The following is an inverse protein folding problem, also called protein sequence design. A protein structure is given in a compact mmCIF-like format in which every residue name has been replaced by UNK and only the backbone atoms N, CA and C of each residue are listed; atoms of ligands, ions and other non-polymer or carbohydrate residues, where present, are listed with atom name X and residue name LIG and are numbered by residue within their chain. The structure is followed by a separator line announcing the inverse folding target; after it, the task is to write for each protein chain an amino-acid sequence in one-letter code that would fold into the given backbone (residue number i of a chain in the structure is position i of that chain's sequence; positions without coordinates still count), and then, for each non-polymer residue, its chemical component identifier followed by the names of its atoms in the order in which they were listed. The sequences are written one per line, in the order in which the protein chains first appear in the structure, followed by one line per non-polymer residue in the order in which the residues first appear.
data_IF_842048979405
#
_entry.id   IF_842048979405
#
_cell.length_a   1.000
_cell.length_b   1.000
_cell.length_c   1.000
_cell.angle_alpha   90.00
_cell.angle_beta   90.00
_cell.angle_gamma   90.00
#
_symmetry.space_group_name_H-M   'P 1'
#
loop_
_entity.id
_entity.type
_entity.pdbx_description
1 polymer ?
#
# COMPACT_ATOMS: atom_id res chain seq x y z
N UNK A 1 1.97 26.30 3.83
CA UNK A 1 2.72 26.05 2.87
C UNK A 1 2.65 24.61 3.35
N UNK A 2 3.10 24.00 1.50
CA UNK A 2 2.79 22.48 1.84
C UNK A 2 4.63 22.72 0.72
N UNK A 3 5.58 21.91 1.78
CA UNK A 3 6.75 21.26 0.65
C UNK A 3 6.80 20.00 0.26
N UNK A 4 7.58 20.56 -1.34
CA UNK A 4 7.44 19.47 -2.16
C UNK A 4 9.11 19.59 -2.55
N UNK A 5 9.24 18.58 -3.01
CA UNK A 5 10.37 18.36 -3.92
C UNK A 5 10.01 18.93 -5.28
N UNK A 6 11.29 19.12 -6.32
CA UNK A 6 11.14 19.39 -7.88
C UNK A 6 10.03 18.21 -8.28
N UNK A 7 9.66 18.37 -9.16
CA UNK A 7 9.33 17.00 -10.40
C UNK A 7 10.73 16.34 -11.11
N UNK A 8 10.14 15.61 -11.27
CA UNK A 8 10.79 14.23 -12.00
C UNK A 8 11.43 13.27 -11.15
N UNK A 9 12.75 12.56 -11.33
CA UNK A 9 13.18 11.49 -10.81
C UNK A 9 14.86 11.93 -10.53
N UNK A 10 15.18 12.06 -10.25
CA UNK A 10 16.99 12.22 -10.41
C UNK A 10 17.63 11.62 -8.65
N UNK A 11 19.01 11.49 -8.88
CA UNK A 11 19.85 10.93 -7.67
C UNK A 11 19.24 12.22 -6.84
N UNK A 12 19.73 13.60 -7.22
CA UNK A 12 19.73 14.89 -6.31
C UNK A 12 18.29 14.62 -5.14
N UNK A 13 16.72 14.42 -6.55
CA UNK A 13 15.75 14.13 -5.32
C UNK A 13 15.41 12.71 -5.05
N UNK A 14 16.04 12.00 -4.71
CA UNK A 14 16.09 10.70 -4.40
C UNK A 14 17.00 11.01 -2.36
N UNK A 15 17.76 11.90 -2.73
CA UNK A 15 18.75 12.06 -1.83
C UNK A 15 18.53 13.42 -0.90
N UNK A 16 17.52 14.00 -1.76
CA UNK A 16 16.83 14.95 -0.71
C UNK A 16 15.14 14.58 0.04
N UNK A 17 14.42 13.44 -0.85
CA UNK A 17 13.86 12.81 -0.31
C UNK A 17 14.17 12.27 1.48
N UNK A 18 15.44 11.41 1.17
CA UNK A 18 15.95 10.71 2.00
C UNK A 18 16.64 11.48 3.45
N UNK A 19 17.07 12.88 3.08
CA UNK A 19 17.23 13.83 3.84
C UNK A 19 15.57 14.07 4.61
N UNK A 20 14.86 14.78 3.95
CA UNK A 20 13.75 14.74 4.98
C UNK A 20 13.00 13.98 5.78
N UNK A 21 13.55 12.29 5.10
CA UNK A 21 12.89 11.45 5.95
C UNK A 21 13.39 10.94 6.57
N UNK A 22 14.66 11.72 7.20
CA UNK A 22 15.70 10.88 8.54
C UNK A 22 16.18 10.29 8.20
N UNK A 23 16.53 8.96 6.61
CA UNK A 23 16.37 7.86 6.84
C UNK A 23 17.84 7.44 7.64
N UNK A 24 18.07 6.27 8.32
CA UNK A 24 19.08 5.66 8.06
C UNK A 24 20.12 5.62 7.22
N UNK A 25 21.53 5.57 7.20
CA UNK A 25 22.07 5.45 6.28
C UNK A 25 21.78 4.43 5.05
N UNK A 26 21.66 2.82 5.34
CA UNK A 26 21.22 1.83 4.98
C UNK A 26 19.89 1.89 4.08
N UNK A 27 19.01 2.81 4.13
CA UNK A 27 17.81 3.27 3.59
C UNK A 27 18.04 4.16 2.33
N UNK A 28 19.06 5.26 2.75
CA UNK A 28 19.93 5.78 1.71
C UNK A 28 20.20 5.28 0.42
N UNK A 29 21.30 4.30 0.62
CA UNK A 29 21.91 3.54 -0.47
C UNK A 29 20.80 2.54 -0.96
N UNK A 30 19.65 2.30 -0.29
CA UNK A 30 18.98 1.33 -0.74
C UNK A 30 18.21 2.01 -1.58
N UNK A 31 17.64 3.36 -1.43
CA UNK A 31 16.80 4.07 -2.40
C UNK A 31 17.86 4.42 -3.57
N UNK A 32 19.30 4.98 -3.57
CA UNK A 32 20.06 4.90 -4.83
C UNK A 32 20.12 4.34 -5.81
N UNK A 33 20.54 2.79 -5.13
CA UNK A 33 20.88 1.18 -5.57
C UNK A 33 18.99 1.43 -6.60
N UNK A 34 17.96 1.10 -5.79
CA UNK A 34 16.51 1.18 -6.42
C UNK A 34 16.55 2.23 -7.44
N UNK A 35 16.98 3.52 -7.84
CA UNK A 35 17.17 4.06 -8.39
C UNK A 35 17.64 4.05 -9.49
N UNK A 36 18.88 3.10 -9.83
CA UNK A 36 19.93 2.45 -10.85
C UNK A 36 19.12 1.76 -11.23
N UNK A 37 18.22 0.92 -10.90
CA UNK A 37 17.87 -0.34 -10.92
C UNK A 37 16.63 0.33 -12.19
N UNK A 38 15.97 1.01 -11.30
CA UNK A 38 14.44 1.73 -12.35
C UNK A 38 15.25 2.18 -13.42
N UNK A 39 16.17 2.69 -13.58
CA UNK A 39 16.52 3.07 -14.58
C UNK A 39 17.25 1.88 -15.62
N UNK A 40 17.62 0.80 -15.62
CA UNK A 40 17.66 -0.34 -16.00
C UNK A 40 16.86 -1.32 -16.31
N UNK A 41 15.80 -0.74 -15.80
CA UNK A 41 14.03 -2.15 -16.15
C UNK A 41 13.00 -0.94 -17.27
N UNK A 42 12.72 -1.99 -18.17
CA UNK A 42 11.74 -1.16 -18.81
C UNK A 42 10.62 -1.62 -18.37
N UNK A 43 9.14 -0.46 -18.49
CA UNK A 43 8.17 -1.01 -18.41
C UNK A 43 7.29 -2.14 -18.84
N UNK A 44 6.30 -2.23 -18.80
CA UNK A 44 5.98 -3.96 -19.35
C UNK A 44 4.85 -3.31 -20.81
N UNK A 45 5.24 -4.51 -21.72
CA UNK A 45 4.75 -4.23 -23.07
C UNK A 45 3.23 -5.07 -22.73
N UNK A 46 2.40 -5.47 -21.59
CA UNK A 46 1.64 -6.33 -21.92
C UNK A 46 0.29 -6.23 -21.72
N UNK A 47 0.58 -5.12 -20.79
CA UNK A 47 -0.32 -4.38 -19.93
C UNK A 47 -0.84 -2.91 -20.64
N UNK A 48 -2.04 -2.38 -20.01
CA UNK A 48 -2.25 -1.01 -20.05
C UNK A 48 -1.59 -0.23 -20.61
N UNK A 49 -1.87 0.84 -22.19
CA UNK A 49 -0.59 1.77 -22.25
C UNK A 49 -0.81 3.10 -20.99
N UNK A 50 0.45 3.33 -20.63
CA UNK A 50 0.97 4.28 -19.75
C UNK A 50 1.60 5.38 -20.36
N UNK A 51 1.42 5.79 -21.70
CA UNK A 51 1.59 6.97 -22.25
C UNK A 51 1.55 8.07 -22.07
N UNK A 52 0.82 8.06 -21.49
CA UNK A 52 0.11 9.64 -20.66
C UNK A 52 0.90 9.56 -19.06
N UNK A 53 1.58 8.91 -18.62
CA UNK A 53 2.63 9.20 -17.60
C UNK A 53 3.68 9.78 -17.71
N UNK A 54 4.11 10.82 -17.30
CA UNK A 54 5.37 11.58 -17.57
C UNK A 54 6.22 11.44 -16.01
N UNK A 55 7.09 10.54 -15.75
CA UNK A 55 7.79 10.65 -15.03
C UNK A 55 8.47 11.96 -14.24
N UNK A 56 8.92 12.57 -15.48
CA UNK A 56 9.89 14.15 -15.80
C UNK A 56 8.58 15.48 -14.91
N UNK A 57 7.44 15.23 -15.28
CA UNK A 57 6.38 16.07 -14.38
C UNK A 57 5.62 15.61 -13.08
N UNK A 58 6.44 14.63 -12.55
CA UNK A 58 5.84 13.74 -11.63
C UNK A 58 6.32 13.92 -10.24
N UNK A 59 5.81 15.25 -9.26
CA UNK A 59 6.19 15.39 -7.55
C UNK A 59 6.21 14.18 -7.32
N UNK A 60 7.27 13.60 -6.68
CA UNK A 60 7.28 12.19 -6.34
C UNK A 60 7.33 12.35 -4.54
N UNK A 61 7.39 13.20 -3.45
CA UNK A 61 7.21 14.00 -2.19
C UNK A 61 6.79 15.28 -2.10
N UNK A 62 5.39 15.05 -1.52
CA UNK A 62 4.52 16.56 -0.63
C UNK A 62 4.06 16.01 0.19
N UNK A 63 5.03 17.19 1.14
CA UNK A 63 4.73 17.33 3.27
C UNK A 63 3.50 18.33 3.25
N UNK A 64 1.91 17.99 3.37
CA UNK A 64 1.44 19.40 4.12
C UNK A 64 2.08 19.42 5.19
N UNK A 65 1.27 20.80 5.54
CA UNK A 65 2.21 21.73 6.54
C UNK A 65 1.32 21.43 7.55
N UNK A 66 1.62 20.15 8.54
CA UNK A 66 1.02 19.60 9.71
C UNK A 66 2.15 18.67 10.08
N UNK A 67 2.11 17.95 11.26
CA UNK A 67 2.58 16.97 11.90
C UNK A 67 1.58 15.84 12.31
N UNK A 68 2.04 14.65 12.25
CA UNK A 68 1.47 13.58 12.82
C UNK A 68 0.55 13.96 14.14
N UNK A 69 -1.06 13.44 14.33
CA UNK A 69 -1.45 13.75 15.20
C UNK A 69 -2.20 12.08 16.16
N UNK A 70 -1.95 12.24 17.45
CA UNK A 70 -2.36 11.00 17.65
C UNK A 70 -4.56 11.20 18.22
N UNK A 71 -4.66 12.80 18.09
CA UNK A 71 -6.08 12.63 18.29
C UNK A 71 -6.80 13.90 17.14
N UNK A 72 -7.92 13.48 16.24
CA UNK A 72 -8.24 13.61 15.74
C UNK A 72 -8.82 15.46 15.78
N UNK A 73 -8.84 15.92 16.76
CA UNK A 73 -9.46 17.30 16.62
C UNK A 73 -8.25 18.25 16.84
N UNK A 74 -6.89 17.55 16.60
CA UNK A 74 -5.42 18.59 16.48
C UNK A 74 -5.20 18.29 14.47
N UNK A 75 -6.01 17.79 14.03
CA UNK A 75 -5.84 17.45 12.59
C UNK A 75 -6.10 19.10 11.87
N UNK A 76 -5.63 19.52 11.20
CA UNK A 76 -6.24 20.97 10.34
C UNK A 76 -7.75 20.62 9.78
N UNK A 77 -7.61 22.05 10.38
CA UNK A 77 -9.57 21.57 9.57
C UNK A 77 -9.31 21.53 8.21
N UNK A 78 -8.61 21.82 7.09
CA UNK A 78 -8.96 21.89 5.24
C UNK A 78 -8.86 19.63 5.62
N UNK A 79 -7.88 19.51 6.21
CA UNK A 79 -7.57 18.10 5.86
C UNK A 79 -8.85 17.31 6.72
N UNK A 80 -9.06 17.36 7.77
CA UNK A 80 -10.56 17.09 8.44
C UNK A 80 -11.64 16.47 7.65
N UNK A 81 -11.97 17.99 7.16
CA UNK A 81 -13.06 18.12 6.42
C UNK A 81 -12.59 17.48 4.85
N UNK A 82 -11.90 17.32 4.28
CA UNK A 82 -11.36 16.00 3.37
C UNK A 82 -11.94 14.73 3.64
N UNK A 83 -11.21 14.29 4.73
CA UNK A 83 -11.66 13.25 4.95
C UNK A 83 -12.92 12.90 5.75
N UNK A 84 -13.60 13.77 6.53
CA UNK A 84 -15.13 13.79 6.49
C UNK A 84 -16.29 13.76 4.98
N UNK A 85 -15.59 14.42 3.95
CA UNK A 85 -16.41 14.41 3.14
C UNK A 85 -15.84 12.84 2.37
N UNK A 86 -15.26 12.29 2.88
CA UNK A 86 -14.69 11.04 1.74
C UNK A 86 -15.53 9.99 2.85
N UNK A 87 -16.67 10.27 3.97
CA UNK A 87 -17.13 9.30 4.63
C UNK A 87 -16.76 8.57 5.68
N UNK A 88 -15.64 9.58 6.24
CA UNK A 88 -14.81 8.08 7.40
C UNK A 88 -15.76 8.79 8.12
N UNK A 89 -17.06 8.27 9.21
CA UNK A 89 -17.72 9.02 9.72
C UNK A 89 -16.88 8.72 11.46
N UNK A 90 -17.02 9.81 12.23
CA UNK A 90 -16.51 10.01 13.53
C UNK A 90 -16.66 8.53 14.44
N UNK A 91 -17.64 8.07 14.12
CA UNK A 91 -18.38 6.34 14.87
C UNK A 91 -17.32 5.51 14.16
N UNK A 92 -17.24 5.18 13.19
CA UNK A 92 -16.08 4.06 12.34
C UNK A 92 -15.07 4.10 12.76
N UNK A 93 -14.38 5.70 13.04
CA UNK A 93 -13.04 5.77 13.96
C UNK A 93 -12.88 5.28 15.07
N UNK A 94 -14.32 5.63 16.12
CA UNK A 94 -14.21 5.01 17.26
C UNK A 94 -14.47 3.50 17.50
N UNK A 95 -15.23 3.13 16.47
CA UNK A 95 -15.32 1.79 16.53
C UNK A 95 -13.99 0.58 15.93
N UNK A 96 -13.40 1.09 15.51
CA UNK A 96 -12.16 0.36 15.11
C UNK A 96 -11.21 0.39 15.94
N UNK A 97 -10.22 -0.86 15.80
CA UNK A 97 -8.84 -1.11 17.23
C UNK A 97 -7.68 0.16 16.57
N UNK A 98 -7.68 0.02 15.82
CA UNK A 98 -6.69 1.45 15.44
C UNK A 98 -6.87 2.05 14.14
N UNK A 99 -6.92 3.59 13.85
CA UNK A 99 -6.62 4.13 12.42
C UNK A 99 -5.56 5.08 12.22
N UNK A 100 -5.23 4.71 10.90
CA UNK A 100 -4.18 6.18 10.68
C UNK A 100 -4.60 6.53 8.93
N UNK A 101 -4.79 8.11 8.93
CA UNK A 101 -4.39 8.46 7.92
C UNK A 101 -3.89 9.03 7.47
N UNK A 102 -3.14 8.87 5.89
CA UNK A 102 -2.57 9.37 5.14
C UNK A 102 -2.40 10.86 3.75
N UNK A 103 -2.19 12.27 3.83
CA UNK A 103 -2.80 12.94 3.26
C UNK A 103 -1.27 13.22 2.28
N UNK A 104 -1.45 12.69 1.21
CA UNK A 104 0.04 12.96 0.18
C UNK A 104 0.82 12.37 0.44
N UNK A 105 2.21 12.78 0.97
CA UNK A 105 3.27 12.08 0.91
C UNK A 105 3.31 11.31 2.48
N UNK A 106 2.25 11.75 3.36
CA UNK A 106 2.94 11.45 4.92
C UNK A 106 1.39 11.42 5.37
N UNK A 107 1.94 10.71 7.29
CA UNK A 107 0.77 10.65 7.97
C UNK A 107 0.43 11.64 8.52
N UNK A 108 -0.68 12.32 8.85
CA UNK A 108 -1.71 13.21 9.36
C UNK A 108 -2.06 12.98 10.69
N UNK A 109 -2.84 11.36 11.05
CA UNK A 109 -3.21 11.36 12.10
C UNK A 109 -3.03 10.01 12.07
N UNK A 110 -2.87 9.24 13.79
CA UNK A 110 -3.11 7.94 13.73
C UNK A 110 -3.10 7.50 15.47
N UNK A 111 -3.88 6.86 15.48
CA UNK A 111 -4.39 5.83 17.11
C UNK A 111 -4.81 4.87 16.87
N UNK A 112 -4.28 4.44 18.33
CA UNK A 112 -4.30 2.86 18.42
C UNK A 112 -5.30 2.53 19.70
N UNK A 113 -6.19 2.00 19.69
CA UNK A 113 -6.91 1.92 20.97
C UNK A 113 -5.69 1.46 22.40
N UNK A 114 -5.78 1.69 23.39
CA UNK A 114 -5.11 1.36 24.62
C UNK A 114 -5.25 -0.25 24.72
N UNK A 115 -6.26 -0.84 24.87
CA UNK A 115 -6.60 -2.22 24.97
C UNK A 115 -6.09 -3.21 24.08
N UNK A 116 -5.70 -2.38 22.67
CA UNK A 116 -5.37 -3.21 21.33
C UNK A 116 -4.01 -2.90 21.79
N UNK A 117 -3.31 -2.10 22.34
CA UNK A 117 -1.79 -1.41 22.23
C UNK A 117 -1.37 -2.76 23.73
N UNK A 118 -1.78 -2.70 24.60
CA UNK A 118 -1.51 -3.62 25.84
C UNK A 118 -1.51 -4.81 25.44
N UNK A 119 -1.94 -5.35 24.47
CA UNK A 119 -1.64 -6.48 23.82
C UNK A 119 -0.56 -7.14 23.04
N UNK A 120 0.24 -6.00 22.77
CA UNK A 120 1.43 -5.69 22.21
C UNK A 120 1.56 -5.87 20.78
N UNK A 121 0.33 -5.61 20.37
CA UNK A 121 -0.13 -5.14 18.58
C UNK A 121 0.78 -4.08 18.56
N UNK A 122 1.52 -3.62 17.48
CA UNK A 122 2.09 -2.51 17.30
C UNK A 122 0.90 -2.24 16.00
N UNK A 123 1.19 -0.88 15.71
CA UNK A 123 0.70 -0.48 14.59
C UNK A 123 0.80 1.04 14.26
N UNK A 124 2.39 1.39 13.59
CA UNK A 124 2.21 2.34 13.40
C UNK A 124 2.98 2.78 12.16
N UNK A 125 2.95 4.43 12.03
CA UNK A 125 3.84 4.55 10.52
C UNK A 125 5.34 4.00 10.32
N UNK A 126 5.59 4.08 9.03
CA UNK A 126 6.92 3.23 8.81
C UNK A 126 7.86 4.26 9.20
N UNK A 127 7.79 5.03 8.84
CA UNK A 127 8.98 6.09 9.57
C UNK A 127 9.48 5.62 11.19
N UNK A 128 8.79 5.98 11.65
CA UNK A 128 9.00 5.89 13.20
C UNK A 128 9.11 4.40 13.44
N UNK A 129 8.59 3.43 12.75
CA UNK A 129 9.53 2.29 12.31
C UNK A 129 10.16 1.78 12.38
N UNK A 130 11.13 1.89 11.26
CA UNK A 130 12.27 2.42 10.60
C UNK A 130 13.37 2.73 11.78
N UNK A 131 13.22 3.98 12.93
CA UNK A 131 14.04 4.66 12.95
C UNK A 131 13.80 4.36 14.88
N UNK A 132 12.89 3.23 15.19
CA UNK A 132 12.72 3.15 16.60
C UNK A 132 12.84 1.63 16.95
N UNK A 133 12.17 1.20 18.07
CA UNK A 133 12.59 -0.10 17.89
C UNK A 133 12.58 -1.18 17.45
N UNK A 134 11.59 -1.14 16.64
CA UNK A 134 11.26 -1.82 15.58
C UNK A 134 12.35 -2.25 14.50
N UNK A 135 13.50 -0.83 14.79
CA UNK A 135 14.26 -1.11 13.50
C UNK A 135 14.84 -2.12 12.70
N UNK A 136 15.51 -3.46 13.66
CA UNK A 136 15.91 -4.33 12.79
C UNK A 136 14.71 -4.96 12.71
N UNK A 137 13.22 -5.34 12.98
CA UNK A 137 12.16 -6.19 12.13
C UNK A 137 11.89 -5.31 10.92
N UNK A 138 11.90 -4.22 10.79
CA UNK A 138 11.61 -3.22 9.73
C UNK A 138 12.74 -3.67 8.42
N UNK A 139 14.49 -3.41 8.99
CA UNK A 139 15.29 -4.01 7.99
C UNK A 139 15.35 -5.21 7.89
N UNK A 140 14.80 -6.07 8.53
CA UNK A 140 14.63 -7.36 7.77
C UNK A 140 13.67 -7.98 6.75
N UNK A 141 12.48 -7.07 7.03
CA UNK A 141 11.38 -7.49 6.12
C UNK A 141 10.86 -6.59 5.27
N UNK A 142 12.17 -4.93 5.25
CA UNK A 142 11.25 -4.32 3.77
C UNK A 142 11.71 -4.32 2.43
N UNK A 143 11.19 -4.44 1.72
CA UNK A 143 11.66 -4.98 0.12
C UNK A 143 12.65 -6.54 0.18
N UNK A 144 12.22 -7.03 1.07
CA UNK A 144 12.52 -8.28 1.18
C UNK A 144 11.96 -9.58 0.05
N UNK A 145 10.47 -9.12 0.47
CA UNK A 145 9.23 -10.13 -0.12
C UNK A 145 9.00 -9.19 -1.45
N UNK A 146 8.83 -7.91 -1.70
CA UNK A 146 8.84 -7.51 -2.87
C UNK A 146 10.07 -6.92 -3.12
N UNK A 147 11.18 -6.94 -4.33
CA UNK A 147 12.57 -6.87 -4.45
C UNK A 147 12.29 -5.58 -5.42
N UNK A 148 13.15 -4.31 -5.66
CA UNK A 148 13.08 -3.51 -6.36
C UNK A 148 13.38 -3.97 -7.79
N UNK A 149 14.35 -4.90 -8.11
CA UNK A 149 14.58 -5.86 -9.22
C UNK A 149 13.52 -6.63 -9.90
N UNK A 150 12.26 -7.05 -8.90
CA UNK A 150 11.32 -7.59 -9.43
C UNK A 150 10.07 -6.68 -10.92
N UNK A 151 10.18 -5.50 -11.09
CA UNK A 151 9.95 -4.66 -12.17
C UNK A 151 9.92 -3.29 -11.72
N UNK A 152 9.48 -2.24 -12.96
CA UNK A 152 9.95 -1.05 -12.73
C UNK A 152 9.13 -0.08 -11.72
N UNK A 153 8.56 -0.62 -11.24
CA UNK A 153 7.70 0.14 -10.12
C UNK A 153 7.48 -0.36 -8.65
N UNK A 154 8.13 -1.41 -8.82
CA UNK A 154 8.79 -1.84 -7.45
C UNK A 154 9.90 -0.87 -7.26
N UNK A 155 11.13 -1.00 -8.04
CA UNK A 155 12.29 0.10 -8.04
C UNK A 155 11.79 1.50 -8.09
N UNK A 156 10.97 1.84 -8.55
CA UNK A 156 10.33 3.32 -8.22
C UNK A 156 10.08 3.54 -6.68
N UNK A 157 9.08 2.71 -6.88
CA UNK A 157 8.65 2.78 -5.48
C UNK A 157 10.23 2.63 -3.75
N UNK A 158 11.22 1.64 -4.38
CA UNK A 158 12.10 1.71 -3.42
C UNK A 158 12.42 3.02 -3.54
N UNK A 159 12.74 3.86 -4.19
CA UNK A 159 13.71 4.80 -4.13
C UNK A 159 13.18 6.40 -3.55
N UNK A 160 11.78 6.24 -3.83
CA UNK A 160 10.88 7.59 -3.39
C UNK A 160 9.84 7.30 -2.33
N UNK A 161 9.84 5.98 -1.56
CA UNK A 161 8.75 5.64 -0.60
C UNK A 161 8.89 6.60 0.12
N UNK A 162 7.46 6.84 0.71
CA UNK A 162 7.08 7.88 2.19
C UNK A 162 5.86 7.22 2.50
N UNK A 163 5.66 7.53 4.19
CA UNK A 163 4.64 6.99 4.61
C UNK A 163 4.15 5.47 4.44
N UNK A 164 3.26 5.47 4.74
CA UNK A 164 2.40 3.89 5.21
C UNK A 164 2.42 3.42 6.52
N UNK A 165 2.00 1.99 7.03
CA UNK A 165 1.77 1.20 8.20
C UNK A 165 2.56 0.53 8.27
N UNK A 166 3.37 0.35 9.63
CA UNK A 166 3.96 -0.46 9.69
C UNK A 166 2.73 -1.99 11.08
N UNK A 167 2.52 -3.20 10.91
CA UNK A 167 1.62 -3.95 11.69
C UNK A 167 2.49 -5.11 11.97
N UNK A 168 2.49 -5.23 13.47
CA UNK A 168 2.90 -6.18 14.15
C UNK A 168 2.23 -7.10 14.96
N UNK A 169 1.89 -8.45 15.00
CA UNK A 169 0.93 -8.70 16.08
C UNK A 169 1.07 -10.00 16.50
N UNK A 170 1.58 -10.26 17.81
CA UNK A 170 2.24 -10.75 18.20
C UNK A 170 1.59 -12.51 18.39
N UNK A 171 2.72 -13.29 18.51
CA UNK A 171 1.83 -14.71 18.42
C UNK A 171 0.81 -14.75 19.87
N UNK A 172 -0.15 -15.41 18.82
CA UNK A 172 -1.41 -16.01 19.57
C UNK A 172 -2.49 -14.95 19.85
N UNK A 173 -1.89 -13.50 19.85
CA UNK A 173 -2.99 -12.65 19.36
C UNK A 173 -3.99 -12.24 18.37
N UNK A 174 -5.51 -12.44 18.78
CA UNK A 174 -6.30 -12.07 18.13
C UNK A 174 -7.05 -10.80 17.95
N UNK A 175 -6.56 -10.16 16.88
CA UNK A 175 -7.13 -8.56 16.94
C UNK A 175 -8.59 -8.97 16.53
N UNK A 176 -9.80 -8.69 16.85
CA UNK A 176 -11.37 -8.74 16.86
C UNK A 176 -12.12 -7.76 15.76
N UNK A 177 -11.35 -6.58 16.18
CA UNK A 177 -12.02 -5.59 15.69
C UNK A 177 -10.93 -4.88 14.47
N UNK A 178 -10.92 -4.42 13.48
CA UNK A 178 -10.10 -4.08 12.23
C UNK A 178 -9.21 -3.14 12.72
N UNK A 179 -7.86 -2.92 12.25
CA UNK A 179 -7.42 -1.90 12.03
C UNK A 179 -7.45 -1.04 10.60
N UNK A 180 -7.43 0.10 10.45
CA UNK A 180 -7.61 0.52 9.03
C UNK A 180 -6.78 1.77 9.12
N UNK A 181 -5.71 2.30 7.57
CA UNK A 181 -5.60 3.57 6.56
C UNK A 181 -6.41 3.78 6.00
N UNK A 182 -6.34 5.35 5.87
CA UNK A 182 -6.80 5.97 4.62
C UNK A 182 -5.61 6.38 4.34
N UNK A 183 -6.25 6.44 2.49
CA UNK A 183 -4.97 7.37 1.83
C UNK A 183 -5.49 8.08 1.11
N UNK A 184 -5.24 9.53 1.11
CA UNK A 184 -5.77 10.59 0.21
C UNK A 184 -4.78 11.03 -0.44
N UNK A 185 -4.52 11.45 -1.86
CA UNK A 185 -3.25 12.37 -2.28
C UNK A 185 -4.13 13.08 -3.12
N UNK A 186 -3.85 14.26 -2.64
CA UNK A 186 -4.60 15.96 -2.92
C UNK A 186 -3.76 16.39 -3.62
N UNK A 187 -2.62 16.54 -3.93
CA UNK A 187 -1.45 17.39 -4.85
C UNK A 187 -1.86 17.12 -6.28
N UNK A 188 -1.84 18.05 -6.87
CA UNK A 188 -2.00 17.89 -8.63
C UNK A 188 -0.97 17.58 -8.97
N UNK A 189 -0.37 16.32 -10.23
CA UNK A 189 0.49 15.70 -10.55
C UNK A 189 1.57 15.53 -10.07
N UNK A 190 1.36 14.81 -8.35
CA UNK A 190 2.04 14.27 -7.53
C UNK A 190 1.85 12.80 -7.50
N UNK A 191 2.80 11.92 -6.88
CA UNK A 191 2.75 10.20 -6.86
C UNK A 191 2.61 10.22 -4.89
N UNK A 192 1.64 8.90 -4.78
CA UNK A 192 1.77 8.36 -3.50
C UNK A 192 2.50 6.96 -3.76
N UNK A 193 3.29 7.08 -2.66
CA UNK A 193 4.17 5.33 -2.79
C UNK A 193 4.68 4.90 -0.95
N UNK A 194 3.28 4.38 -0.63
CA UNK A 194 2.90 4.37 0.93
C UNK A 194 3.60 3.11 0.98
N UNK A 195 4.19 2.73 2.21
CA UNK A 195 4.87 1.05 2.52
C UNK A 195 4.06 0.70 2.76
N UNK A 196 3.19 -0.18 2.88
CA UNK A 196 2.57 -1.11 4.08
C UNK A 196 3.31 -2.34 4.80
N UNK A 197 3.91 -2.88 5.66
CA UNK A 197 4.60 -3.65 6.03
C UNK A 197 3.69 -4.33 7.31
N UNK A 198 2.95 -5.65 6.87
CA UNK A 198 2.10 -5.92 8.41
C UNK A 198 2.59 -7.60 8.13
N UNK A 199 3.39 -7.75 9.94
CA UNK A 199 3.55 -9.24 10.13
C UNK A 199 2.52 -9.39 10.97
N UNK A 200 2.08 -10.90 10.64
CA UNK A 200 1.05 -11.39 11.99
C UNK A 200 1.77 -13.08 12.49
N UNK A 201 2.09 -12.80 13.30
CA UNK A 201 2.96 -13.53 14.15
C UNK A 201 2.26 -15.11 14.48
N UNK A 202 3.11 -16.37 15.17
CA UNK A 202 2.72 -17.33 15.00
C UNK A 202 1.02 -17.94 15.36
N UNK A 203 0.02 -18.17 15.11
CA UNK A 203 -1.14 -18.15 15.54
C UNK A 203 -1.72 -17.20 15.73
N UNK A 204 -1.28 -16.00 15.32
CA UNK A 204 -2.53 -14.61 15.67
C UNK A 204 -3.30 -14.49 14.18
N UNK A 205 -4.15 -13.39 14.43
CA UNK A 205 -5.32 -13.30 13.70
C UNK A 205 -5.73 -11.42 13.70
N UNK A 206 -5.41 -11.00 12.17
CA UNK A 206 -5.66 -9.52 11.71
C UNK A 206 -7.14 -9.50 11.00
N UNK A 207 -7.51 -8.52 10.88
CA UNK A 207 -8.05 -7.74 9.57
C UNK A 207 -7.66 -6.36 9.96
N UNK A 208 -7.20 -6.14 8.15
CA UNK A 208 -6.39 -4.82 7.95
C UNK A 208 -7.19 -4.30 7.17
N UNK A 209 -7.75 -3.43 7.01
CA UNK A 209 -8.59 -2.42 5.90
C UNK A 209 -7.92 -1.36 5.17
N UNK A 210 -7.62 -0.94 3.47
CA UNK A 210 -7.22 0.03 2.96
C UNK A 210 -8.20 1.03 2.29
N UNK A 211 -8.18 1.92 2.85
CA UNK A 211 -9.29 2.73 1.42
C UNK A 211 -8.37 4.04 0.90
N UNK A 212 -8.47 4.07 -0.28
CA UNK A 212 -7.59 4.86 -1.13
C UNK A 212 -8.19 5.88 -2.27
N UNK A 213 -8.52 7.35 -1.88
CA UNK A 213 -8.79 7.91 -3.05
C UNK A 213 -8.26 9.41 -3.46
N UNK A 214 -8.58 10.26 -4.28
CA UNK A 214 -7.91 11.30 -4.78
C UNK A 214 -9.25 11.83 -5.73
N UNK A 215 -9.09 13.55 -5.75
CA UNK A 215 -10.02 14.08 -5.79
C UNK A 215 -9.42 14.24 -7.58
N UNK A 216 -10.42 14.85 -8.81
CA UNK A 216 -10.42 14.49 -10.03
C UNK A 216 -9.26 16.33 -10.56
N UNK A 217 -8.43 15.43 -10.81
CA UNK A 217 -7.00 17.17 -12.00
C UNK A 217 -7.45 16.72 -13.60
N UNK A 218 -6.93 17.45 -14.03
CA UNK A 218 -6.41 17.49 -15.26
C UNK A 218 -5.15 17.05 -15.86
N UNK A 219 -4.67 16.77 -14.83
CA UNK A 219 -3.50 16.10 -14.77
C UNK A 219 -3.06 14.54 -14.50
N UNK A 220 -2.63 13.76 -14.68
CA UNK A 220 -1.83 12.84 -14.27
C UNK A 220 -1.22 12.67 -12.86
N UNK A 221 -2.31 11.68 -12.02
CA UNK A 221 -1.49 11.57 -10.80
C UNK A 221 -0.79 10.15 -11.04
N UNK A 222 -0.09 9.68 -9.66
CA UNK A 222 0.73 8.10 -9.84
C UNK A 222 0.25 7.48 -8.40
N UNK A 223 0.13 6.30 -8.26
CA UNK A 223 0.07 5.51 -6.83
C UNK A 223 0.80 4.31 -7.13
N UNK A 224 2.21 4.38 -6.36
CA UNK A 224 2.64 3.08 -6.91
C UNK A 224 3.35 2.82 -5.10
N UNK A 225 2.30 2.13 -4.38
CA UNK A 225 2.08 1.75 -3.39
C UNK A 225 3.25 0.60 -3.55
N UNK A 226 3.52 -0.06 -2.23
CA UNK A 226 3.87 -1.39 -2.31
C UNK A 226 3.43 -1.66 -0.98
N UNK A 227 3.03 -3.33 -0.86
CA UNK A 227 2.27 -4.00 0.55
C UNK A 227 2.95 -5.09 0.51
N UNK A 228 3.78 -5.43 1.75
CA UNK A 228 4.42 -6.62 1.79
C UNK A 228 3.56 -7.50 3.02
N UNK A 229 3.14 -8.40 3.31
CA UNK A 229 2.31 -9.09 4.26
C UNK A 229 2.86 -10.38 4.45
N UNK A 230 3.66 -10.75 5.90
CA UNK A 230 3.95 -12.07 6.26
C UNK A 230 2.76 -12.84 7.41
N UNK A 231 3.13 -13.59 6.87
CA UNK A 231 1.97 -14.46 7.72
C UNK A 231 2.82 -15.91 8.20
N UNK A 232 2.47 -15.86 9.32
CA UNK A 232 3.71 -16.71 10.04
C UNK A 232 2.50 -18.20 10.57
N UNK A 233 3.36 -19.33 10.34
CA UNK A 233 2.83 -20.43 11.19
C UNK A 233 1.34 -20.64 11.78
N UNK A 234 0.49 -20.85 11.63
CA UNK A 234 -1.41 -21.03 11.74
C UNK A 234 -1.78 -19.36 11.71
N UNK A 235 -1.28 -18.40 11.60
CA UNK A 235 -1.94 -17.15 11.24
C UNK A 235 -2.80 -16.85 10.35
N UNK A 236 -3.67 -15.85 10.66
CA UNK A 236 -4.45 -15.47 9.56
C UNK A 236 -4.48 -14.08 9.45
N UNK A 237 -4.18 -13.79 8.29
CA UNK A 237 -4.63 -12.21 7.79
C UNK A 237 -5.35 -11.91 6.90
N UNK A 238 -6.42 -11.07 6.92
CA UNK A 238 -7.89 -10.16 6.22
C UNK A 238 -6.78 -8.93 5.81
N UNK A 239 -7.02 -8.63 4.27
CA UNK A 239 -6.69 -8.16 3.52
C UNK A 239 -7.50 -7.27 2.86
N UNK A 240 -8.31 -6.27 3.21
CA UNK A 240 -9.06 -5.59 2.52
C UNK A 240 -8.87 -4.12 2.07
N UNK A 241 -8.99 -4.01 0.55
CA UNK A 241 -9.21 -2.80 0.08
C UNK A 241 -10.33 -2.34 -0.33
N UNK A 242 -10.18 -1.07 -0.60
CA UNK A 242 -10.93 -0.36 -1.63
C UNK A 242 -10.43 0.82 -2.11
N UNK A 243 -10.33 0.87 -3.37
CA UNK A 243 -9.49 1.97 -4.26
C UNK A 243 -10.32 2.40 -5.23
N UNK A 244 -10.78 3.50 -4.61
CA UNK A 244 -11.31 4.91 -5.76
C UNK A 244 -10.87 5.71 -5.93
N UNK A 245 -10.02 5.84 -6.43
CA UNK A 245 -8.92 6.32 -7.07
C UNK A 245 -9.61 7.15 -8.18
N UNK A 246 -9.60 8.97 -8.41
CA UNK A 246 -9.65 9.64 -9.45
C UNK A 246 -9.55 9.11 -11.09
N UNK A 247 -10.32 9.63 -12.06
CA UNK A 247 -10.58 8.62 -13.24
C UNK A 247 -8.73 9.28 -14.32
N UNK A 248 -7.86 10.10 -13.39
CA UNK A 248 -6.79 10.81 -13.93
C UNK A 248 -5.00 10.18 -13.24
N UNK A 249 -5.94 9.46 -12.93
CA UNK A 249 -4.99 8.59 -11.76
C UNK A 249 -3.98 7.52 -12.33
N UNK A 250 -2.51 6.88 -12.58
CA UNK A 250 -2.04 5.80 -12.76
C UNK A 250 -1.73 5.03 -11.70
N UNK A 251 -3.16 3.76 -11.43
CA UNK A 251 -2.97 3.11 -10.05
C UNK A 251 -1.74 2.00 -10.36
N UNK A 252 -0.48 1.81 -10.18
CA UNK A 252 0.80 0.77 -10.24
C UNK A 252 1.07 -0.01 -9.32
N UNK A 253 0.52 -0.50 -8.53
CA UNK A 253 0.48 -0.73 -7.18
C UNK A 253 1.49 -2.23 -7.19
N UNK A 254 2.01 -2.16 -5.96
CA UNK A 254 2.75 -3.82 -5.65
C UNK A 254 2.11 -4.59 -4.50
N UNK A 255 1.57 -5.69 -4.20
CA UNK A 255 0.95 -6.46 -3.17
C UNK A 255 1.77 -7.97 -3.45
N UNK A 256 2.02 -8.20 -2.20
CA UNK A 256 2.61 -9.79 -2.41
C UNK A 256 2.89 -10.26 -0.84
N UNK A 257 2.04 -11.80 -0.02
CA UNK A 257 2.05 -11.43 0.70
C UNK A 257 2.92 -13.42 0.79
N UNK A 258 3.61 -13.46 1.98
CA UNK A 258 4.34 -14.71 2.08
C UNK A 258 3.69 -15.40 3.66
N UNK A 259 3.44 -16.54 3.18
CA UNK A 259 1.96 -17.72 3.85
C UNK A 259 2.94 -19.11 4.38
N UNK A 260 3.44 -18.69 5.37
CA UNK A 260 4.01 -19.91 6.72
C UNK A 260 3.25 -21.20 6.73
N UNK A 261 3.49 -21.87 6.89
CA UNK A 261 2.78 -23.61 7.32
C UNK A 261 1.37 -23.20 8.33
N UNK A 262 0.32 -23.65 7.68
CA UNK A 262 -0.97 -23.86 7.99
C UNK A 262 -1.68 -22.25 8.09
N UNK A 263 -0.64 -21.19 7.76
CA UNK A 263 -1.00 -19.76 7.71
C UNK A 263 -2.39 -19.48 6.30
N UNK A 264 -3.23 -18.48 6.52
CA UNK A 264 -4.35 -18.68 5.85
C UNK A 264 -3.99 -16.83 5.38
N UNK A 265 -3.95 -16.43 4.00
CA UNK A 265 -3.96 -14.75 3.57
C UNK A 265 -5.67 -14.67 3.10
N UNK A 266 -6.55 -13.68 3.53
CA UNK A 266 -7.40 -13.80 3.00
C UNK A 266 -7.26 -12.36 2.01
N UNK A 267 -7.65 -12.04 0.60
CA UNK A 267 -7.42 -10.77 0.14
C UNK A 267 -9.04 -10.48 -0.27
N UNK A 268 -9.35 -9.47 -0.21
CA UNK A 268 -10.62 -8.88 -0.03
C UNK A 268 -10.26 -7.23 -0.98
N UNK A 269 -10.84 -7.12 -2.25
CA UNK A 269 -10.51 -6.29 -3.55
C UNK A 269 -11.12 -5.58 -3.88
N UNK A 270 -11.96 -4.18 -3.70
CA UNK A 270 -12.70 -3.36 -4.77
C UNK A 270 -12.13 -2.47 -5.36
N UNK A 271 -11.82 -2.30 -6.38
CA UNK A 271 -11.59 -1.54 -7.90
C UNK A 271 -12.41 -0.94 -8.48
N UNK A 272 -12.45 0.54 -8.49
CA UNK A 272 -13.45 1.50 -9.00
C UNK A 272 -12.76 2.85 -9.74
N UNK A 273 -11.86 3.05 -9.52
CA UNK A 273 -11.24 4.44 -10.02
C UNK A 273 -9.73 4.02 -10.66
N UNK A 274 -9.46 4.76 -10.82
CA UNK A 274 -7.90 5.00 -12.34
C UNK A 274 -8.19 5.45 -13.44
N UNK A 275 -7.53 5.88 -14.32
CA UNK A 275 -7.42 5.94 -15.09
C UNK A 275 -6.77 4.49 -15.97
N UNK A 276 -5.96 4.20 -15.34
CA UNK A 276 -5.11 2.77 -15.56
C UNK A 276 -4.82 2.47 -13.97
N UNK A 277 -4.90 0.56 -14.26
CA UNK A 277 -4.66 -0.09 -13.05
C UNK A 277 -3.82 -1.28 -13.33
N UNK A 278 -2.58 -1.47 -12.73
CA UNK A 278 -1.93 -2.63 -12.52
C UNK A 278 -1.86 -3.06 -11.14
N UNK A 279 -3.09 -4.08 -11.17
CA UNK A 279 -3.24 -4.86 -9.59
C UNK A 279 -3.47 -6.08 -9.73
N UNK A 280 -1.56 -6.81 -9.72
CA UNK A 280 -1.89 -8.23 -9.05
C UNK A 280 -1.13 -8.63 -7.92
N UNK A 281 -2.04 -8.93 -7.10
CA UNK A 281 -1.63 -9.54 -5.97
C UNK A 281 -0.77 -11.09 -5.84
N UNK A 282 0.16 -11.28 -5.32
CA UNK A 282 0.55 -12.60 -5.57
C UNK A 282 0.87 -13.15 -4.14
N UNK A 283 0.75 -14.63 -3.65
CA UNK A 283 0.49 -14.90 -3.18
C UNK A 283 1.64 -16.06 -2.62
N UNK A 284 2.78 -16.38 -2.02
CA UNK A 284 3.35 -17.26 -2.00
C UNK A 284 3.41 -18.49 -0.84
N UNK A 285 2.48 -19.40 -1.27
CA UNK A 285 2.50 -20.54 -0.28
C UNK A 285 3.53 -21.00 0.19
N UNK A 286 4.32 -21.07 0.89
CA UNK A 286 5.56 -21.22 2.07
C UNK A 286 5.53 -22.71 2.67
N UNK A 287 4.72 -22.56 3.26
CA UNK A 287 4.69 -23.65 4.01
C UNK A 287 3.81 -24.67 3.91
N UNK A 288 3.12 -26.06 4.62
CA UNK A 288 2.76 -27.18 4.54
C UNK A 288 1.07 -26.55 4.75
N UNK A 289 0.23 -26.89 4.01
CA UNK A 289 -1.21 -26.34 4.50
C UNK A 289 -1.41 -24.98 4.30
N UNK A 290 -0.38 -23.95 4.21
CA UNK A 290 -0.83 -22.60 3.74
C UNK A 290 -2.35 -22.63 2.69
N UNK A 291 -2.81 -21.78 2.96
CA UNK A 291 -4.31 -21.36 2.34
C UNK A 291 -3.91 -19.82 1.47
N UNK A 292 -4.43 -19.81 0.98
CA UNK A 292 -5.20 -18.31 -0.22
C UNK A 292 -6.38 -18.25 -0.28
N UNK A 293 -7.33 -16.94 -0.10
CA UNK A 293 -8.27 -16.58 -0.74
C UNK A 293 -8.51 -15.20 -1.23
N UNK A 294 -8.50 -15.25 -2.39
CA UNK A 294 -8.79 -13.93 -3.27
C UNK A 294 -10.23 -13.77 -4.01
N UNK A 295 -11.27 -12.20 -3.24
CA UNK A 295 -12.24 -11.70 -3.79
C UNK A 295 -12.07 -10.60 -4.14
N UNK A 296 -12.45 -10.53 -5.52
CA UNK A 296 -12.04 -9.30 -6.63
C UNK A 296 -13.74 -8.95 -6.62
N UNK A 297 -13.70 -7.36 -6.45
CA UNK A 297 -14.73 -6.79 -7.34
C UNK A 297 -14.24 -5.47 -8.21
N UNK A 298 -14.36 -5.51 -9.59
CA UNK A 298 -13.98 -4.58 -10.45
C UNK A 298 -14.94 -3.52 -11.25
N UNK A 299 -14.73 -2.88 -11.27
CA UNK A 299 -15.78 -1.64 -12.06
C UNK A 299 -15.10 -0.54 -13.04
N UNK A 300 -15.30 -0.78 -14.37
CA UNK A 300 -14.36 -0.07 -14.93
C UNK A 300 -15.69 0.69 -16.03
N UNK A 301 -15.40 2.08 -15.82
CA UNK A 301 -16.48 2.86 -16.66
C UNK A 301 -15.52 3.74 -17.68
N UNK A 302 -16.17 4.84 -18.36
CA UNK A 302 -15.76 5.33 -20.13
C UNK A 302 -14.46 5.91 -19.22
N UNK A 303 -13.28 5.62 -20.09
CA UNK A 303 -11.98 5.85 -20.47
C UNK A 303 -11.07 5.11 -19.56
N UNK A 304 -11.22 4.06 -18.19
CA UNK A 304 -10.65 3.57 -17.41
C UNK A 304 -10.61 2.04 -18.65
N UNK A 305 -9.04 1.87 -18.22
CA UNK A 305 -8.49 0.50 -18.67
C UNK A 305 -7.91 -0.18 -17.12
N UNK A 306 -8.47 -0.92 -16.26
CA UNK A 306 -8.57 -1.75 -15.22
C UNK A 306 -8.01 -2.98 -15.56
N UNK A 307 -6.40 -3.04 -15.44
CA UNK A 307 -6.18 -4.61 -15.33
C UNK A 307 -5.65 -5.30 -14.49
N UNK A 308 -6.22 -6.90 -13.61
CA UNK A 308 -6.63 -6.90 -12.25
C UNK A 308 -6.23 -8.25 -12.39
N UNK A 309 -5.28 -8.64 -11.22
CA UNK A 309 -5.40 -10.27 -11.02
C UNK A 309 -4.81 -10.28 -10.15
N UNK A 310 -4.90 -12.43 -9.83
CA UNK A 310 -4.35 -13.02 -8.36
C UNK A 310 -3.41 -13.92 -8.87
N UNK A 311 -2.43 -13.98 -8.31
CA UNK A 311 -1.00 -15.03 -8.65
C UNK A 311 -1.28 -15.44 -7.19
N UNK A 312 -0.83 -16.80 -7.57
CA UNK A 312 -0.64 -17.81 -6.42
C UNK A 312 0.53 -18.87 -6.69
N UNK A 313 1.21 -18.94 -5.96
CA UNK A 313 2.19 -19.87 -6.09
C UNK A 313 2.59 -21.25 -4.97
N UNK A 314 1.93 -22.24 -4.99
CA UNK A 314 1.97 -23.60 -4.64
C UNK A 314 3.47 -24.32 -4.08
N UNK A 315 4.40 -23.40 -3.33
CA UNK A 315 5.71 -24.17 -3.07
C UNK A 315 5.43 -24.78 -1.40
N UNK A 316 4.80 -25.39 -1.08
CA UNK A 316 4.70 -26.40 -0.53
C UNK A 316 3.05 -27.85 -0.44
N UNK A 317 3.49 -28.73 0.12
CA UNK A 317 2.40 -29.70 -0.16
C UNK A 317 1.23 -29.68 0.38
N UNK A 318 0.22 -29.66 0.22
CA UNK A 318 -1.15 -29.90 1.11
C UNK A 318 -2.17 -27.86 0.97
N UNK A 319 -1.51 -27.08 0.13
CA UNK A 319 -1.39 -25.69 0.03
C UNK A 319 -2.96 -25.70 -1.01
N UNK A 320 -3.50 -24.72 -0.61
CA UNK A 320 -4.76 -24.62 -0.92
C UNK A 320 -4.95 -23.02 -2.12
N UNK A 321 -5.67 -22.74 -2.47
CA UNK A 321 -5.93 -21.26 -3.56
C UNK A 321 -7.37 -21.04 -4.07
N UNK A 322 -8.14 -20.34 -3.34
CA UNK A 322 -9.45 -20.16 -4.09
C UNK A 322 -9.57 -18.52 -4.47
N UNK A 323 -10.00 -18.26 -6.06
CA UNK A 323 -10.14 -17.01 -6.85
C UNK A 323 -11.22 -17.06 -6.98
N UNK A 324 -11.88 -15.57 -6.28
CA UNK A 324 -13.41 -15.44 -6.84
C UNK A 324 -13.88 -14.14 -7.23
N UNK A 325 -13.62 -13.66 -8.40
CA UNK A 325 -14.04 -11.95 -8.94
C UNK A 325 -15.32 -11.76 -10.22
N UNK A 326 -15.75 -10.99 -9.44
CA UNK A 326 -16.61 -10.11 -10.57
C UNK A 326 -16.14 -8.94 -10.85
N UNK A 327 -16.24 -8.60 -12.25
CA UNK A 327 -15.86 -7.34 -13.19
C UNK A 327 -17.65 -6.59 -13.81
N UNK A 328 -17.92 -5.60 -13.83
CA UNK A 328 -18.70 -4.93 -14.70
C UNK A 328 -17.43 -4.19 -15.71
N UNK A 329 -18.11 -3.97 -17.02
CA UNK A 329 -17.57 -3.01 -17.86
C UNK A 329 -18.63 -2.20 -18.09
N UNK A 330 -18.33 -1.31 -18.24
CA UNK A 330 -20.18 -0.01 -18.73
C UNK A 330 -19.16 1.44 -19.84
N UNK A 331 -20.06 1.78 -20.57
CA UNK A 331 -19.60 2.74 -21.94
C UNK A 331 -18.10 2.90 -22.22
N UNK A 332 -17.59 1.59 -22.51
CA UNK A 332 -16.36 1.41 -23.26
C UNK A 332 -14.86 1.35 -22.59
N UNK A 333 -15.51 0.82 -21.04
CA UNK A 333 -14.59 0.91 -19.89
C UNK A 333 -13.93 -0.96 -20.25
N UNK A 334 -12.84 -0.62 -19.90
CA UNK A 334 -12.18 -2.10 -19.81
C UNK A 334 -11.69 -2.93 -19.03
N UNK A 335 -12.22 -4.01 -18.45
CA UNK A 335 -11.43 -4.73 -17.02
C UNK A 335 -10.84 -6.29 -17.79
N UNK A 336 -9.79 -6.23 -17.57
CA UNK A 336 -9.01 -7.98 -17.78
C UNK A 336 -8.47 -8.67 -16.66
N UNK A 337 -9.44 -9.76 -16.23
CA UNK A 337 -8.64 -10.41 -15.24
C UNK A 337 -7.75 -11.47 -15.46
N UNK A 338 -6.01 -11.34 -15.30
CA UNK A 338 -5.27 -12.54 -15.41
C UNK A 338 -4.94 -13.33 -13.80
N UNK A 339 -5.32 -14.54 -14.09
CA UNK A 339 -4.66 -15.41 -12.97
C UNK A 339 -3.72 -15.99 -13.26
N UNK A 340 -2.43 -16.22 -12.26
CA UNK A 340 -1.15 -17.17 -12.56
C UNK A 340 -1.43 -18.09 -10.88
N UNK A 341 -1.41 -19.67 -11.85
CA UNK A 341 -1.51 -20.41 -10.22
C UNK A 341 -0.57 -21.30 -10.84
N UNK A 342 0.85 -21.42 -10.09
CA UNK A 342 2.02 -21.82 -10.24
C UNK A 342 2.25 -22.89 -8.77
#
# INVERSE_FOLDING_TARGET
DVYRVKEGLTPAIVEQISKEKKDPQWMQLFRLESLQIYNQLQVPNWGPSIEGLNMDEIVTYVRPNTHMSAKWSDVPKDIKDTFERLGIPQAERKSLAGVGAQYDSELVYHNVREEVAAQGIVYTDMESALNGEYADMVRSHFMKLVKPTDHKFAALHGAVWSGGSFVYVPPGVSVEIPLQSYFRLNAPGAGQFEHTLIIVDEGADLHFIEGCSAPKYNVANLHAGCVELFVEKNARLRYSTIENWSKNMYNLNTKRALVKEGGTIEWVSGSFGSHVSYLYPMSILKGKGARMEFTGITFAGKGQNLDTGAKVVHAAPETSSYINTRSISKDGGISTFRSSVA
#
